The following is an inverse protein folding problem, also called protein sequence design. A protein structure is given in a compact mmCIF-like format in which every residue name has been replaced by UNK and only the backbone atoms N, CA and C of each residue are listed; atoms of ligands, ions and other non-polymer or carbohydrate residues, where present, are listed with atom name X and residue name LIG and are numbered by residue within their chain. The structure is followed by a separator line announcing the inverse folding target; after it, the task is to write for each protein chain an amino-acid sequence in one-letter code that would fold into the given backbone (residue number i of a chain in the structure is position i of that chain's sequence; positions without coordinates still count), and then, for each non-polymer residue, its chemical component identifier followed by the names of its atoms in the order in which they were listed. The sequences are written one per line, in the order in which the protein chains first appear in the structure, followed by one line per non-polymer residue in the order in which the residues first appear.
data_IF_061953167798
#
_entry.id   IF_061953167798
#
_cell.length_a   1.000
_cell.length_b   1.000
_cell.length_c   1.000
_cell.angle_alpha   90.00
_cell.angle_beta   90.00
_cell.angle_gamma   90.00
#
_symmetry.space_group_name_H-M   'P 1'
#
loop_
_entity.id
_entity.type
_entity.pdbx_description
1 polymer ?
#
# COMPACT_ATOMS: atom_id res chain seq x y z
N UNK A 1 -40.33 11.93 -7.61
CA UNK A 1 -40.54 12.43 -8.62
C UNK A 1 -40.93 13.55 -7.71
N UNK A 2 -41.29 13.99 -6.27
CA UNK A 2 -41.00 15.16 -5.39
C UNK A 2 -39.77 15.91 -5.84
N UNK A 3 -38.43 15.11 -5.38
CA UNK A 3 -37.19 15.68 -5.37
C UNK A 3 -36.70 16.09 -6.84
N UNK A 4 -37.13 15.65 -8.26
CA UNK A 4 -36.90 16.33 -9.35
C UNK A 4 -37.26 17.65 -10.18
N UNK A 5 -38.56 17.57 -9.50
CA UNK A 5 -39.60 18.97 -9.81
C UNK A 5 -39.78 20.23 -8.84
N UNK A 6 -39.20 19.75 -7.56
CA UNK A 6 -39.22 20.69 -6.46
C UNK A 6 -37.27 21.81 -6.94
N UNK A 7 -36.61 20.49 -7.51
CA UNK A 7 -35.68 21.62 -8.38
C UNK A 7 -35.61 22.21 -9.14
N UNK A 8 -36.86 22.29 -9.95
CA UNK A 8 -36.96 23.23 -11.61
C UNK A 8 -37.11 24.62 -10.69
N UNK A 9 -37.88 24.63 -9.91
CA UNK A 9 -37.76 26.22 -9.83
C UNK A 9 -36.84 26.93 -8.62
N UNK A 10 -35.89 26.11 -7.77
CA UNK A 10 -34.89 26.89 -7.39
C UNK A 10 -33.99 27.39 -8.23
N UNK A 11 -33.65 26.76 -9.78
CA UNK A 11 -32.98 26.77 -11.08
C UNK A 11 -32.90 28.21 -11.50
N UNK A 12 -34.22 29.00 -11.55
CA UNK A 12 -34.73 30.14 -12.25
C UNK A 12 -33.89 31.26 -11.64
N UNK A 13 -33.76 31.48 -10.41
CA UNK A 13 -32.69 32.76 -9.79
C UNK A 13 -31.36 32.45 -9.94
N UNK A 14 -30.99 31.01 -9.59
CA UNK A 14 -29.13 30.82 -10.15
C UNK A 14 -29.47 31.34 -11.55
N UNK A 15 -29.90 31.06 -12.48
CA UNK A 15 -29.36 31.25 -14.01
C UNK A 15 -28.84 32.47 -14.47
N UNK A 16 -29.53 33.55 -13.72
CA UNK A 16 -29.32 34.96 -13.65
C UNK A 16 -27.82 35.63 -13.38
N UNK A 17 -27.28 34.82 -12.59
CA UNK A 17 -25.88 34.95 -12.03
C UNK A 17 -24.78 34.47 -12.98
N UNK A 18 -24.90 33.69 -13.67
CA UNK A 18 -23.72 32.91 -14.67
C UNK A 18 -23.52 33.79 -15.30
N UNK A 19 -24.04 35.04 -15.77
CA UNK A 19 -23.69 36.15 -16.80
C UNK A 19 -22.03 36.23 -16.91
N UNK A 20 -21.34 36.01 -15.71
CA UNK A 20 -20.21 36.84 -15.82
C UNK A 20 -19.04 35.49 -14.78
N UNK A 21 -18.90 34.47 -15.09
CA UNK A 21 -18.09 33.50 -14.17
C UNK A 21 -16.88 32.73 -15.37
N UNK A 22 -16.18 33.29 -14.33
CA UNK A 22 -14.88 33.19 -14.84
C UNK A 22 -14.44 31.16 -15.20
N UNK A 23 -14.69 31.07 -16.49
CA UNK A 23 -13.94 29.81 -16.56
C UNK A 23 -13.33 29.28 -16.23
N UNK A 24 -12.16 29.88 -15.54
CA UNK A 24 -10.95 29.72 -14.84
C UNK A 24 -11.39 28.87 -13.46
N UNK A 25 -12.07 29.68 -12.89
CA UNK A 25 -13.04 29.48 -11.41
C UNK A 25 -13.78 27.77 -11.47
N UNK A 26 -14.61 28.09 -12.40
CA UNK A 26 -15.34 26.67 -12.53
C UNK A 26 -14.19 25.45 -13.18
N UNK A 27 -13.60 25.73 -14.06
CA UNK A 27 -12.75 24.76 -14.05
C UNK A 27 -11.72 23.99 -13.00
N UNK A 28 -11.66 25.05 -11.80
CA UNK A 28 -10.72 24.84 -10.74
C UNK A 28 -11.47 24.05 -9.83
N UNK A 29 -12.80 24.42 -9.75
CA UNK A 29 -13.63 23.52 -8.96
C UNK A 29 -13.83 22.89 -9.57
N UNK A 30 -14.19 22.25 -10.61
CA UNK A 30 -14.49 21.04 -11.31
C UNK A 30 -13.50 20.07 -11.57
N UNK A 31 -11.66 20.64 -11.41
CA UNK A 31 -11.35 19.63 -10.59
C UNK A 31 -10.70 19.30 -9.58
N UNK A 32 -10.89 20.35 -8.50
CA UNK A 32 -11.17 19.40 -7.49
C UNK A 32 -12.29 18.49 -7.02
N UNK A 33 -12.86 18.77 -7.81
CA UNK A 33 -14.72 18.15 -7.08
C UNK A 33 -14.61 16.39 -7.80
N UNK A 34 -13.60 16.84 -8.99
CA UNK A 34 -13.71 15.26 -9.44
C UNK A 34 -12.24 14.24 -9.45
N UNK A 35 -11.40 14.86 -8.65
CA UNK A 35 -9.60 15.04 -7.97
C UNK A 35 -9.18 14.46 -9.24
N UNK A 36 -9.20 15.34 -10.12
CA UNK A 36 -8.23 15.87 -11.78
C UNK A 36 -8.76 14.38 -12.07
N UNK A 37 -10.29 13.82 -12.27
CA UNK A 37 -10.16 12.52 -12.87
C UNK A 37 -11.55 12.98 -14.25
N UNK A 38 -11.29 11.95 -14.98
CA UNK A 38 -12.73 11.96 -16.24
C UNK A 38 -14.10 11.51 -15.75
N UNK A 39 -14.55 12.46 -15.27
CA UNK A 39 -16.27 11.98 -14.70
C UNK A 39 -16.08 11.03 -15.42
N UNK A 40 -16.03 10.58 -16.70
CA UNK A 40 -16.49 8.89 -17.89
C UNK A 40 -15.99 8.12 -17.57
N UNK A 41 -14.48 8.05 -18.01
CA UNK A 41 -13.68 7.38 -17.82
C UNK A 41 -12.80 6.66 -16.87
N UNK A 42 -12.74 7.80 -15.90
CA UNK A 42 -12.18 7.66 -14.23
C UNK A 42 -10.69 7.38 -14.82
N UNK A 43 -9.83 7.88 -16.05
CA UNK A 43 -8.35 8.66 -16.18
C UNK A 43 -8.09 10.23 -15.51
N UNK A 44 -6.92 9.60 -14.98
CA UNK A 44 -6.45 10.90 -14.28
C UNK A 44 -6.14 11.85 -15.92
N UNK A 45 -6.48 13.25 -15.21
CA UNK A 45 -6.03 14.23 -16.58
C UNK A 45 -4.82 14.96 -16.02
N UNK A 46 -4.84 15.94 -17.43
CA UNK A 46 -4.02 16.79 -17.09
C UNK A 46 -2.34 16.60 -17.64
N UNK A 47 -1.87 15.00 -17.73
CA UNK A 47 -0.98 14.27 -17.87
C UNK A 47 -0.35 15.23 -19.35
N UNK A 48 -1.01 14.79 -20.56
CA UNK A 48 -0.87 14.56 -21.92
C UNK A 48 -1.49 16.04 -22.33
N UNK A 49 -3.04 16.40 -21.90
CA UNK A 49 -3.44 17.61 -22.56
C UNK A 49 -4.23 17.79 -21.32
N UNK A 50 -4.92 19.59 -21.46
CA UNK A 50 -5.31 19.98 -20.19
C UNK A 50 -7.28 19.24 -20.10
N UNK A 51 -7.46 19.42 -18.93
CA UNK A 51 -9.05 18.77 -18.70
C UNK A 51 -10.04 19.83 -19.51
N UNK A 52 -10.73 19.00 -20.01
CA UNK A 52 -12.27 19.80 -20.50
C UNK A 52 -13.38 19.57 -19.56
N UNK A 53 -14.27 20.34 -20.15
CA UNK A 53 -15.70 20.47 -19.51
C UNK A 53 -16.83 20.20 -20.72
N UNK A 54 -17.01 19.18 -20.27
CA UNK A 54 -18.28 18.55 -21.06
C UNK A 54 -19.50 18.72 -20.00
N UNK A 55 -20.90 19.19 -21.11
CA UNK A 55 -22.64 19.57 -20.45
C UNK A 55 -22.74 17.90 -21.05
N UNK A 56 -23.39 17.84 -19.78
CA UNK A 56 -23.99 15.99 -20.23
C UNK A 56 -25.00 16.21 -21.29
N UNK A 57 -26.48 17.48 -20.48
CA UNK A 57 -27.09 17.83 -21.89
C UNK A 57 -26.81 18.70 -22.77
N UNK A 58 -26.51 18.19 -24.08
CA UNK A 58 -25.80 18.98 -24.90
C UNK A 58 -26.37 20.41 -25.58
N UNK A 59 -25.93 21.18 -25.59
CA UNK A 59 -26.23 22.85 -25.74
C UNK A 59 -27.30 23.26 -26.61
N UNK A 60 -26.53 22.65 -27.74
CA UNK A 60 -27.48 22.16 -29.26
C UNK A 60 -28.97 21.88 -29.42
N UNK A 61 -29.16 20.73 -28.07
CA UNK A 61 -30.56 20.48 -27.76
C UNK A 61 -31.04 20.81 -26.46
N UNK A 62 -30.38 21.15 -25.39
CA UNK A 62 -30.84 21.55 -24.12
C UNK A 62 -30.02 23.25 -23.96
N UNK A 63 -30.52 24.41 -24.49
CA UNK A 63 -29.97 25.64 -24.25
C UNK A 63 -30.16 25.81 -23.19
N UNK A 64 -31.34 25.64 -22.47
CA UNK A 64 -31.42 26.30 -21.24
C UNK A 64 -30.91 25.52 -20.04
N UNK A 65 -29.79 24.28 -20.09
CA UNK A 65 -29.35 23.69 -19.40
C UNK A 65 -28.09 23.73 -19.47
N UNK A 66 -27.47 24.45 -20.58
CA UNK A 66 -26.02 24.52 -20.92
C UNK A 66 -24.85 25.20 -19.85
N UNK A 67 -25.89 26.21 -18.70
CA UNK A 67 -25.10 26.93 -18.03
C UNK A 67 -25.15 26.73 -16.36
N UNK A 68 -25.80 25.33 -16.19
CA UNK A 68 -26.60 24.45 -15.12
C UNK A 68 -25.23 23.72 -14.56
N UNK A 69 -24.46 23.92 -12.99
CA UNK A 69 -23.73 23.62 -12.77
C UNK A 69 -23.84 22.01 -12.55
N UNK A 70 -25.07 21.42 -12.33
CA UNK A 70 -24.98 20.09 -12.45
C UNK A 70 -25.04 19.26 -13.68
N UNK A 71 -25.05 19.90 -14.95
CA UNK A 71 -24.85 19.91 -16.06
C UNK A 71 -23.70 20.26 -16.34
N UNK A 72 -22.21 20.09 -15.88
CA UNK A 72 -21.16 20.39 -15.98
C UNK A 72 -19.83 19.44 -15.50
N UNK A 73 -19.52 19.09 -16.53
CA UNK A 73 -18.16 17.55 -16.07
C UNK A 73 -17.12 17.82 -16.28
N UNK A 74 -16.17 17.44 -15.70
CA UNK A 74 -14.90 17.43 -15.40
C UNK A 74 -14.25 16.11 -16.56
N UNK A 75 -14.02 16.24 -17.81
CA UNK A 75 -13.49 15.22 -18.55
C UNK A 75 -12.00 15.19 -19.90
N UNK A 76 -11.78 14.12 -20.41
CA UNK A 76 -10.61 14.07 -21.06
C UNK A 76 -11.45 14.18 -22.18
N UNK A 77 -10.36 15.14 -23.21
CA UNK A 77 -10.90 15.27 -24.78
C UNK A 77 -11.37 14.18 -25.64
N UNK A 78 -10.74 12.85 -25.10
CA UNK A 78 -11.35 11.52 -25.87
C UNK A 78 -12.76 11.76 -25.81
N UNK A 79 -13.08 11.39 -23.97
CA UNK A 79 -14.65 11.26 -23.85
C UNK A 79 -15.52 12.30 -24.35
N UNK A 80 -15.21 13.75 -24.21
CA UNK A 80 -15.87 14.97 -24.93
C UNK A 80 -15.87 14.62 -26.11
N UNK A 81 -15.07 14.53 -27.11
CA UNK A 81 -15.35 14.34 -28.71
C UNK A 81 -16.04 13.30 -28.78
N UNK A 82 -15.67 11.69 -27.82
CA UNK A 82 -16.69 10.81 -28.20
C UNK A 82 -18.05 10.78 -27.84
N UNK A 83 -18.68 11.49 -27.53
CA UNK A 83 -20.07 11.90 -26.59
C UNK A 83 -20.32 12.75 -27.57
N UNK A 84 -19.27 14.53 -27.76
CA UNK A 84 -20.22 15.39 -28.67
C UNK A 84 -21.72 15.16 -28.21
N UNK A 85 -22.50 15.63 -29.83
CA UNK A 85 -23.92 15.69 -28.93
C UNK A 85 -25.21 14.42 -28.84
N UNK A 86 -24.02 13.03 -28.64
CA UNK A 86 -25.04 11.85 -28.37
C UNK A 86 -26.24 12.24 -27.15
N UNK A 87 -26.74 12.43 -27.20
CA UNK A 87 -28.18 12.18 -26.08
C UNK A 87 -29.53 10.80 -26.24
N UNK A 88 -29.06 9.68 -26.55
CA UNK A 88 -30.03 9.20 -26.69
C UNK A 88 -30.80 8.55 -25.55
N UNK A 89 -32.20 8.57 -25.70
CA UNK A 89 -33.15 8.50 -24.95
C UNK A 89 -34.02 7.36 -25.11
N UNK A 90 -34.23 6.47 -24.40
CA UNK A 90 -34.95 5.14 -24.38
C UNK A 90 -36.69 5.87 -24.81
N UNK A 91 -37.28 4.45 -24.88
CA UNK A 91 -38.75 4.74 -25.64
C UNK A 91 -39.88 5.75 -24.25
N UNK A 92 -39.15 6.20 -23.53
CA UNK A 92 -39.95 6.72 -22.29
C UNK A 92 -39.62 7.72 -22.09
N UNK A 93 -38.67 8.74 -23.06
CA UNK A 93 -37.51 10.11 -22.88
C UNK A 93 -36.51 9.78 -21.88
N UNK A 94 -36.21 8.76 -21.60
CA UNK A 94 -35.01 8.96 -20.39
C UNK A 94 -33.68 8.72 -20.75
N UNK A 95 -32.70 9.63 -20.43
CA UNK A 95 -31.35 9.47 -21.28
C UNK A 95 -30.73 8.22 -20.45
N UNK A 96 -30.33 7.36 -22.00
CA UNK A 96 -29.39 5.97 -22.01
C UNK A 96 -28.27 6.46 -21.79
N UNK A 97 -27.26 7.66 -21.43
CA UNK A 97 -26.00 7.76 -21.36
C UNK A 97 -26.66 7.86 -19.64
N UNK A 98 -25.44 7.20 -19.06
CA UNK A 98 -24.80 6.88 -17.91
C UNK A 98 -24.35 8.62 -17.68
N UNK A 99 -25.25 8.93 -16.30
CA UNK A 99 -24.79 10.88 -16.18
C UNK A 99 -23.77 10.47 -14.60
N UNK A 100 -22.23 10.79 -14.70
CA UNK A 100 -21.71 10.50 -13.57
C UNK A 100 -21.79 11.35 -12.39
N UNK A 101 -22.78 12.07 -12.27
CA UNK A 101 -22.81 13.03 -11.34
C UNK A 101 -24.53 12.48 -10.70
N UNK A 102 -24.89 11.83 -10.94
CA UNK A 102 -26.35 11.08 -10.60
C UNK A 102 -26.54 9.43 -11.02
N UNK A 103 -25.63 9.02 -11.55
CA UNK A 103 -26.07 7.46 -11.56
C UNK A 103 -24.53 6.64 -11.37
N UNK A 104 -25.17 5.72 -10.44
CA UNK A 104 -24.46 4.76 -10.07
C UNK A 104 -23.59 3.72 -10.88
N UNK A 105 -22.26 4.05 -11.92
CA UNK A 105 -21.77 2.85 -12.38
C UNK A 105 -21.86 2.03 -12.26
N UNK A 106 -21.85 1.53 -11.19
CA UNK A 106 -21.60 -0.33 -10.43
C UNK A 106 -23.01 -0.99 -10.52
N UNK A 107 -23.88 -0.13 -10.72
CA UNK A 107 -25.29 -0.75 -11.29
C UNK A 107 -25.74 -1.15 -12.60
N UNK A 108 -24.91 -0.65 -13.27
CA UNK A 108 -24.82 -0.20 -15.16
C UNK A 108 -23.77 -0.88 -15.54
N UNK A 109 -22.48 -1.20 -15.47
CA UNK A 109 -21.61 -1.82 -15.78
C UNK A 109 -20.33 -2.00 -14.89
N UNK A 110 -19.13 -3.00 -15.51
CA UNK A 110 -18.41 -3.90 -14.65
C UNK A 110 -17.01 -3.40 -15.12
N UNK A 111 -16.11 -3.45 -14.30
CA UNK A 111 -14.87 -3.32 -14.80
C UNK A 111 -14.18 -4.95 -14.92
N UNK A 112 -13.94 -5.99 -15.87
CA UNK A 112 -13.21 -6.95 -15.70
C UNK A 112 -11.92 -7.03 -15.66
N UNK A 113 -10.96 -8.42 -14.66
CA UNK A 113 -9.62 -8.09 -14.72
C UNK A 113 -8.87 -8.31 -15.85
N UNK A 114 -9.37 -8.11 -17.32
CA UNK A 114 -8.57 -7.67 -18.20
C UNK A 114 -8.94 -6.12 -18.56
N UNK A 115 -9.38 -5.26 -17.51
CA UNK A 115 -9.39 -4.33 -17.80
C UNK A 115 -10.38 -3.91 -18.63
N UNK A 116 -11.63 -4.77 -19.24
CA UNK A 116 -12.87 -4.71 -20.25
C UNK A 116 -13.99 -3.86 -19.63
N UNK A 117 -14.25 -2.91 -19.84
CA UNK A 117 -15.62 -2.82 -19.41
C UNK A 117 -16.91 -3.73 -20.29
N UNK A 118 -17.87 -4.34 -19.32
CA UNK A 118 -18.96 -5.23 -19.49
C UNK A 118 -20.24 -4.23 -19.22
N UNK A 119 -20.73 -4.38 -19.67
CA UNK A 119 -22.92 -4.16 -19.55
C UNK A 119 -23.22 -4.98 -18.49
N UNK A 120 -23.84 -4.35 -17.76
CA UNK A 120 -25.24 -5.05 -16.55
C UNK A 120 -26.29 -4.67 -17.25
N UNK A 121 -26.74 -3.19 -17.69
CA UNK A 121 -27.46 -2.87 -18.02
C UNK A 121 -27.53 -2.10 -19.76
N UNK A 122 -29.10 -1.69 -20.47
CA UNK A 122 -28.69 -1.14 -21.82
C UNK A 122 -27.85 0.42 -21.23
N UNK A 123 -28.39 1.38 -20.86
CA UNK A 123 -28.01 2.03 -20.21
C UNK A 123 -25.87 1.84 -20.19
N UNK A 124 -25.44 1.05 -19.37
CA UNK A 124 -24.04 0.82 -19.21
C UNK A 124 -23.70 -0.03 -20.67
N UNK A 125 -24.45 -0.38 -21.80
CA UNK A 125 -24.01 -0.89 -22.92
C UNK A 125 -23.96 0.15 -23.85
N UNK A 126 -24.83 1.39 -24.06
CA UNK A 126 -24.98 2.37 -24.71
C UNK A 126 -24.08 3.43 -24.04
N UNK A 127 -23.31 3.62 -23.15
CA UNK A 127 -22.81 4.25 -22.33
C UNK A 127 -20.74 3.80 -22.67
N UNK A 128 -20.61 2.75 -22.75
CA UNK A 128 -19.51 2.08 -22.85
C UNK A 128 -19.33 2.34 -24.61
N UNK A 129 -20.64 1.85 -25.55
CA UNK A 129 -20.16 2.25 -26.78
C UNK A 129 -20.16 3.98 -27.02
N UNK A 130 -20.55 4.38 -26.71
CA UNK A 130 -20.81 5.95 -26.89
C UNK A 130 -19.75 6.59 -26.77
N UNK A 131 -19.11 6.63 -24.65
CA UNK A 131 -17.59 7.00 -24.76
C UNK A 131 -16.88 6.02 -25.17
N UNK A 132 -16.71 5.28 -25.96
CA UNK A 132 -15.81 4.12 -26.48
C UNK A 132 -14.79 3.48 -25.16
N UNK A 133 -15.23 3.40 -24.26
CA UNK A 133 -14.52 3.01 -22.86
C UNK A 133 -13.73 1.61 -23.10
N UNK A 134 -13.78 0.93 -24.11
CA UNK A 134 -13.09 -0.32 -24.32
C UNK A 134 -11.77 -0.36 -25.21
N UNK A 135 -11.60 1.16 -25.44
CA UNK A 135 -10.44 1.27 -26.63
C UNK A 135 -9.04 0.97 -25.49
N UNK A 136 -8.06 0.63 -26.34
CA UNK A 136 -6.72 -0.23 -25.75
C UNK A 136 -6.23 1.12 -25.04
N UNK A 137 -6.05 1.89 -24.94
CA UNK A 137 -5.22 2.82 -23.72
C UNK A 137 -5.96 2.70 -22.47
N UNK A 138 -7.36 2.46 -22.68
CA UNK A 138 -8.35 2.60 -21.43
C UNK A 138 -8.06 1.19 -20.79
N UNK A 139 -8.31 0.06 -21.58
CA UNK A 139 -7.86 -1.47 -20.77
C UNK A 139 -6.49 -1.51 -20.24
N UNK A 140 -5.29 -1.57 -21.13
CA UNK A 140 -4.16 -1.22 -20.72
C UNK A 140 -4.27 -0.29 -18.84
N UNK A 141 -4.43 0.54 -19.11
CA UNK A 141 -4.42 1.46 -17.62
C UNK A 141 -5.30 0.82 -16.86
N UNK A 142 -6.17 -0.10 -16.68
CA UNK A 142 -7.11 -0.76 -16.28
C UNK A 142 -6.52 -1.85 -15.55
N UNK A 143 -5.98 -2.52 -16.48
CA UNK A 143 -4.97 -3.30 -15.73
C UNK A 143 -3.94 -3.16 -15.13
N UNK A 144 -3.23 -1.84 -15.39
CA UNK A 144 -2.17 -1.45 -14.64
C UNK A 144 -2.54 -1.07 -13.06
N UNK A 145 -3.38 -0.32 -13.06
CA UNK A 145 -4.28 -0.27 -11.96
C UNK A 145 -4.46 -1.41 -11.02
N UNK A 146 -5.34 -2.24 -12.00
CA UNK A 146 -5.35 -3.25 -10.97
C UNK A 146 -4.22 -4.45 -10.58
N UNK A 147 -2.99 -4.22 -11.26
CA UNK A 147 -2.00 -4.97 -11.23
C UNK A 147 -1.12 -4.31 -9.34
N UNK A 148 -1.33 -2.97 -9.70
CA UNK A 148 -0.80 -1.80 -8.97
C UNK A 148 -1.26 -2.52 -7.07
N UNK A 149 -3.22 -2.79 -7.38
CA UNK A 149 -3.59 -3.18 -6.41
C UNK A 149 -3.88 -4.45 -5.60
N UNK A 150 -3.30 -5.27 -6.74
CA UNK A 150 -3.47 -6.63 -6.12
C UNK A 150 -1.21 -6.59 -5.72
N UNK A 151 -0.78 -6.05 -6.16
CA UNK A 151 0.45 -6.16 -5.85
C UNK A 151 0.63 -5.43 -4.31
N UNK A 152 -0.57 -3.98 -4.20
CA UNK A 152 -0.45 -3.90 -2.85
C UNK A 152 -0.68 -4.20 -1.66
N UNK A 153 -2.19 -4.72 -2.17
CA UNK A 153 -3.07 -5.94 -1.03
C UNK A 153 -2.02 -7.08 -0.84
N UNK A 154 -1.60 -7.62 -1.57
CA UNK A 154 -0.27 -8.94 -1.27
C UNK A 154 0.64 -8.24 -0.50
N UNK A 155 1.24 -6.98 -0.62
CA UNK A 155 2.28 -5.96 -0.40
C UNK A 155 1.47 -6.35 1.46
N UNK A 156 0.34 -5.74 2.04
CA UNK A 156 0.04 -5.77 3.00
C UNK A 156 -0.31 -6.82 3.98
N UNK A 157 -0.34 -7.86 3.52
CA UNK A 157 -1.07 -8.76 4.18
C UNK A 157 -0.20 -9.77 4.50
N UNK A 158 1.52 -10.02 3.83
CA UNK A 158 2.17 -10.45 3.82
C UNK A 158 3.11 -9.59 5.28
N UNK A 159 2.96 -8.57 5.12
CA UNK A 159 3.75 -7.70 6.26
C UNK A 159 3.07 -7.89 7.32
N UNK A 160 1.34 -7.93 7.78
CA UNK A 160 0.78 -7.70 8.20
C UNK A 160 0.49 -9.47 9.25
N UNK A 161 0.69 -10.16 8.56
CA UNK A 161 1.50 -11.53 9.04
C UNK A 161 2.40 -11.69 10.19
N UNK A 162 3.69 -11.33 9.54
CA UNK A 162 4.70 -11.39 10.70
C UNK A 162 4.59 -10.97 12.03
N UNK A 163 3.93 -9.39 11.90
CA UNK A 163 3.85 -8.15 12.69
C UNK A 163 2.56 -8.93 13.24
N UNK A 164 1.66 -9.54 12.80
CA UNK A 164 0.46 -9.66 13.70
C UNK A 164 0.94 -11.45 14.51
N UNK A 165 1.69 -11.86 14.15
CA UNK A 165 1.83 -13.25 15.02
C UNK A 165 3.07 -12.57 16.12
N UNK A 166 3.76 -11.65 15.66
CA UNK A 166 4.63 -11.33 17.14
C UNK A 166 3.54 -10.40 18.34
N UNK A 167 2.47 -10.01 17.51
CA UNK A 167 1.51 -9.06 18.95
C UNK A 167 0.85 -10.01 19.18
N UNK A 168 0.09 -11.13 18.71
CA UNK A 168 -0.10 -12.19 19.20
C UNK A 168 0.32 -12.98 20.18
N UNK A 169 1.62 -13.46 19.66
CA UNK A 169 2.92 -14.43 20.92
C UNK A 169 3.32 -13.25 22.05
N UNK A 170 3.18 -11.57 21.89
CA UNK A 170 3.29 -10.67 22.97
C UNK A 170 2.22 -10.62 24.10
N UNK A 171 1.25 -11.03 23.26
CA UNK A 171 -0.45 -10.77 23.95
C UNK A 171 -0.41 -12.02 24.94
N UNK A 172 0.14 -13.15 24.38
CA UNK A 172 -0.26 -14.39 24.94
C UNK A 172 0.73 -14.86 26.29
N UNK A 173 1.77 -14.08 25.83
CA UNK A 173 3.47 -14.13 26.89
C UNK A 173 2.53 -13.10 28.20
N UNK A 174 2.03 -11.81 28.12
CA UNK A 174 1.22 -10.82 29.08
C UNK A 174 0.44 -11.44 29.52
N UNK A 175 -0.73 -12.21 29.02
CA UNK A 175 -1.59 -12.90 29.49
C UNK A 175 -1.16 -13.88 30.55
N UNK A 176 -0.36 -14.78 30.29
CA UNK A 176 0.61 -16.05 31.09
C UNK A 176 1.21 -15.22 31.90
N UNK A 177 1.93 -14.17 31.90
CA UNK A 177 2.38 -13.56 32.92
C UNK A 177 1.77 -13.36 34.18
N UNK A 178 0.09 -13.14 33.54
CA UNK A 178 -0.83 -12.93 35.08
C UNK A 178 -0.80 -14.01 35.82
N UNK A 179 -0.61 -15.19 35.12
CA UNK A 179 -1.23 -16.47 35.54
C UNK A 179 0.10 -16.44 37.01
N UNK A 180 1.05 -16.33 36.71
CA UNK A 180 2.37 -16.47 36.96
C UNK A 180 1.95 -16.41 39.00
N UNK A 181 1.44 -15.68 39.50
CA UNK A 181 1.31 -15.96 40.65
C UNK A 181 0.53 -16.71 41.35
N UNK A 182 -0.22 -17.30 40.55
CA UNK A 182 -0.73 -18.30 41.37
C UNK A 182 -0.53 -19.88 41.20
N UNK A 183 0.90 -19.76 40.61
CA UNK A 183 1.68 -21.09 40.94
C UNK A 183 2.29 -20.72 42.09
N UNK A 184 3.25 -22.12 42.38
CA UNK A 184 4.66 -22.20 43.65
C UNK A 184 5.63 -21.77 43.27
N UNK A 185 6.34 -21.44 44.21
CA UNK A 185 7.37 -20.52 43.65
C UNK A 185 8.61 -20.69 43.32
N UNK A 186 8.37 -22.20 43.19
CA UNK A 186 9.73 -22.84 42.00
C UNK A 186 8.82 -23.15 41.15
N UNK A 187 7.87 -23.47 40.26
CA UNK A 187 6.94 -22.92 39.19
C UNK A 187 6.98 -21.71 38.91
N UNK A 188 6.69 -20.77 39.61
CA UNK A 188 7.01 -19.10 39.20
C UNK A 188 7.96 -18.54 38.24
N UNK A 189 8.90 -19.21 39.24
CA UNK A 189 10.27 -18.96 39.19
C UNK A 189 10.63 -19.40 37.31
N UNK A 190 10.81 -20.67 37.35
CA UNK A 190 10.74 -21.31 35.91
C UNK A 190 9.72 -20.72 35.24
N UNK A 191 8.48 -20.61 35.04
CA UNK A 191 7.59 -19.94 33.72
C UNK A 191 8.01 -18.79 33.65
N UNK A 192 8.76 -17.30 34.58
CA UNK A 192 8.86 -16.20 34.50
C UNK A 192 10.37 -16.52 33.38
N UNK A 193 10.71 -17.37 33.41
CA UNK A 193 12.87 -18.03 32.94
C UNK A 193 11.62 -18.52 31.23
N UNK A 194 11.13 -18.72 31.36
CA UNK A 194 10.45 -19.55 30.00
C UNK A 194 9.22 -18.13 28.82
N UNK A 195 8.80 -17.36 30.02
CA UNK A 195 8.48 -16.16 29.46
C UNK A 195 9.28 -14.59 29.05
N UNK A 196 10.42 -14.75 29.48
CA UNK A 196 11.26 -13.38 29.92
C UNK A 196 11.79 -14.39 28.00
N UNK A 197 12.59 -15.30 28.14
CA UNK A 197 13.15 -16.40 27.02
C UNK A 197 12.22 -16.04 25.65
N UNK A 198 11.05 -16.39 26.00
CA UNK A 198 9.83 -15.97 24.57
C UNK A 198 9.73 -14.80 23.99
N UNK A 199 9.90 -13.69 24.86
CA UNK A 199 9.62 -12.49 24.63
C UNK A 199 10.78 -12.35 23.43
N UNK A 200 12.33 -12.57 23.78
CA UNK A 200 12.90 -12.62 22.69
C UNK A 200 12.82 -13.19 21.78
N UNK A 201 12.47 -14.64 21.89
CA UNK A 201 12.25 -15.57 20.78
C UNK A 201 11.18 -14.97 19.74
N UNK A 202 10.09 -14.19 20.26
CA UNK A 202 9.52 -13.22 19.35
C UNK A 202 10.26 -12.38 18.91
N UNK A 203 11.12 -11.58 19.37
CA UNK A 203 11.89 -10.82 18.46
C UNK A 203 12.62 -11.00 17.09
N UNK A 204 13.61 -12.03 17.96
CA UNK A 204 13.98 -12.93 17.23
C UNK A 204 13.12 -13.32 15.79
N UNK A 205 12.20 -13.64 15.78
CA UNK A 205 11.41 -14.51 14.94
C UNK A 205 10.95 -13.58 13.96
N UNK A 206 10.41 -12.08 14.47
CA UNK A 206 10.13 -11.53 13.89
C UNK A 206 11.00 -10.41 13.01
N UNK A 207 12.00 -10.57 13.42
CA UNK A 207 13.44 -9.52 12.89
C UNK A 207 13.85 -10.89 11.43
N UNK A 208 14.04 -12.06 11.69
CA UNK A 208 13.98 -12.80 10.67
C UNK A 208 12.98 -12.32 9.32
N UNK A 209 11.48 -12.78 9.94
CA UNK A 209 10.55 -12.78 8.91
C UNK A 209 10.04 -11.63 8.06
N UNK A 210 10.45 -10.50 9.03
CA UNK A 210 10.38 -9.52 8.62
C UNK A 210 11.33 -8.89 7.15
N UNK A 211 12.74 -9.11 7.61
CA UNK A 211 13.85 -9.27 6.48
C UNK A 211 13.38 -10.16 5.31
N UNK A 212 13.82 -11.17 5.77
CA UNK A 212 13.63 -11.85 4.46
C UNK A 212 12.04 -12.05 3.57
N UNK A 213 11.14 -11.49 4.27
CA UNK A 213 9.87 -11.26 3.42
C UNK A 213 10.08 -9.76 2.98
N UNK A 214 10.80 -8.69 3.00
CA UNK A 214 10.75 -7.57 2.40
C UNK A 214 12.56 -7.78 1.43
N UNK A 215 13.06 -8.16 1.91
CA UNK A 215 14.26 -8.77 0.79
C UNK A 215 13.88 -9.33 -0.57
N UNK A 216 13.00 -11.08 -0.45
CA UNK A 216 12.26 -11.37 -1.53
C UNK A 216 11.71 -10.80 -2.05
N UNK A 217 10.74 -9.81 -1.99
CA UNK A 217 9.80 -9.08 -2.34
C UNK A 217 10.23 -7.96 -3.81
N UNK A 218 11.17 -7.48 -3.65
CA UNK A 218 11.60 -6.66 -4.42
C UNK A 218 13.65 -7.37 -4.60
N UNK A 219 13.69 -7.35 -6.23
CA UNK A 219 14.88 -7.67 -6.90
C UNK A 219 16.02 -6.57 -6.37
N UNK A 220 15.56 -5.79 -6.03
CA UNK A 220 16.69 -4.60 -5.68
C UNK A 220 17.41 -4.65 -4.36
N UNK A 221 16.62 -4.98 -3.12
CA UNK A 221 16.80 -5.49 -1.78
C UNK A 221 17.80 -6.75 -1.90
N UNK A 222 17.36 -7.69 -2.91
CA UNK A 222 17.91 -8.94 -2.78
C UNK A 222 19.43 -8.89 -3.75
N UNK A 223 19.12 -7.40 -4.76
CA UNK A 223 20.89 -7.39 -4.95
C UNK A 223 21.48 -6.71 -4.10
N UNK A 224 20.66 -5.93 -3.13
CA UNK A 224 21.45 -5.52 -1.73
C UNK A 224 22.26 -6.11 -1.04
N UNK A 225 21.57 -7.07 -0.81
CA UNK A 225 21.70 -8.05 0.14
C UNK A 225 22.72 -8.83 -0.28
N UNK A 226 22.68 -9.53 -1.85
CA UNK A 226 23.96 -9.85 -2.27
C UNK A 226 25.85 -9.40 -2.52
N UNK A 227 25.05 -8.33 -2.51
CA UNK A 227 26.45 -6.89 -2.46
C UNK A 227 27.24 -7.17 -1.22
N UNK A 228 25.79 -6.50 0.34
CA UNK A 228 26.44 -6.02 1.20
C UNK A 228 26.55 -7.52 2.18
N UNK A 229 26.29 -8.72 1.77
CA UNK A 229 25.93 -9.50 2.65
C UNK A 229 27.72 -10.02 3.08
N UNK A 230 28.00 -9.54 4.03
CA UNK A 230 29.79 -10.42 4.25
C UNK A 230 30.05 -11.77 3.95
N UNK A 231 29.43 -12.67 3.96
CA UNK A 231 29.60 -14.20 3.40
C UNK A 231 29.39 -14.34 1.79
N UNK A 232 29.39 -13.56 1.13
CA UNK A 232 29.11 -13.50 -0.63
C UNK A 232 30.64 -12.79 -1.05
N UNK A 233 30.88 -11.58 -0.07
CA UNK A 233 31.80 -10.63 -1.15
C UNK A 233 32.92 -11.40 -0.94
N UNK A 234 33.07 -12.48 -0.30
CA UNK A 234 34.59 -13.28 -0.59
C UNK A 234 34.00 -13.87 -1.63
N UNK A 235 33.04 -14.32 -2.76
CA UNK A 235 32.80 -15.58 -2.89
C UNK A 235 33.74 -15.28 -4.21
N UNK A 236 34.33 -15.93 -5.46
CA UNK A 236 34.20 -16.11 -6.50
C UNK A 236 34.66 -17.45 -7.36
N UNK A 237 33.89 -16.59 -8.75
CA UNK A 237 33.21 -17.87 -9.75
C UNK A 237 33.82 -17.43 -10.88
N UNK A 238 34.18 -18.33 -12.30
CA UNK A 238 34.25 -18.22 -13.30
C UNK A 238 33.37 -17.83 -14.41
N UNK A 239 33.46 -17.41 -15.22
CA UNK A 239 32.73 -16.78 -16.40
C UNK A 239 31.32 -17.71 -16.71
N UNK A 240 31.61 -18.93 -17.04
CA UNK A 240 31.48 -20.18 -16.87
C UNK A 240 30.30 -20.84 -16.18
N UNK A 241 30.77 -20.38 -14.79
CA UNK A 241 29.70 -20.51 -13.76
C UNK A 241 28.36 -19.37 -13.94
N UNK A 242 28.63 -18.50 -14.52
CA UNK A 242 27.58 -17.32 -14.08
C UNK A 242 26.45 -17.55 -14.18
N UNK A 243 25.76 -18.23 -15.35
CA UNK A 243 24.53 -18.31 -15.15
C UNK A 243 24.05 -19.44 -14.07
N UNK A 244 24.96 -20.33 -13.76
CA UNK A 244 24.63 -21.48 -12.75
C UNK A 244 24.21 -20.90 -11.62
N UNK A 245 25.12 -19.64 -11.29
CA UNK A 245 24.81 -19.25 -9.72
C UNK A 245 23.58 -17.95 -9.79
N UNK A 246 23.56 -17.13 -10.57
CA UNK A 246 22.48 -16.60 -10.95
C UNK A 246 21.07 -17.14 -10.96
N UNK A 247 21.09 -18.18 -11.67
CA UNK A 247 19.58 -19.24 -11.78
C UNK A 247 19.47 -19.58 -10.03
N UNK A 248 20.29 -19.62 -9.61
CA UNK A 248 20.07 -20.21 -7.79
C UNK A 248 20.60 -19.27 -7.00
N UNK A 249 20.77 -17.93 -7.38
CA UNK A 249 20.91 -16.79 -6.49
C UNK A 249 20.19 -16.26 -4.88
N UNK A 250 18.55 -16.68 -5.88
CA UNK A 250 17.74 -16.34 -4.47
C UNK A 250 17.67 -17.24 -3.81
N UNK A 251 17.60 -18.43 -4.06
CA UNK A 251 18.05 -19.71 -3.35
C UNK A 251 18.62 -19.38 -2.16
N UNK A 252 20.14 -19.50 -2.63
CA UNK A 252 21.50 -19.25 -2.01
C UNK A 252 20.96 -17.72 -0.90
N UNK A 253 20.53 -16.44 -1.36
CA UNK A 253 20.65 -15.87 -0.08
C UNK A 253 19.37 -15.97 0.36
N UNK A 254 18.38 -16.63 0.24
CA UNK A 254 17.05 -16.88 1.22
C UNK A 254 18.33 -17.90 2.58
N UNK A 255 18.59 -19.09 1.73
CA UNK A 255 19.10 -19.94 3.28
C UNK A 255 20.06 -19.65 3.72
N UNK A 256 21.22 -18.42 3.13
CA UNK A 256 22.11 -17.43 3.93
C UNK A 256 21.25 -16.16 4.80
N UNK A 257 19.89 -15.52 5.10
CA UNK A 257 19.53 -15.17 5.88
C UNK A 257 18.44 -15.90 6.41
N UNK A 258 18.49 -17.53 6.46
CA UNK A 258 17.55 -18.22 7.27
C UNK A 258 18.87 -18.70 8.52
N UNK A 259 19.94 -18.69 8.27
CA UNK A 259 20.89 -19.37 9.03
C UNK A 259 21.86 -18.05 9.61
N UNK A 260 21.37 -17.06 9.85
CA UNK A 260 21.50 -15.67 10.81
C UNK A 260 20.87 -15.96 12.41
N UNK A 261 22.14 -15.73 12.49
CA UNK A 261 21.33 -15.52 13.98
C UNK A 261 20.65 -13.99 14.87
N UNK A 262 19.30 -13.98 14.79
CA UNK A 262 19.37 -12.85 14.65
C UNK A 262 19.36 -12.06 16.16
N UNK A 263 19.52 -12.82 17.17
CA UNK A 263 19.83 -12.37 18.27
C UNK A 263 21.07 -11.50 18.59
N UNK A 264 22.11 -11.81 17.30
CA UNK A 264 23.52 -11.03 16.95
C UNK A 264 22.77 -9.71 16.58
N UNK A 265 22.18 -8.68 17.65
CA UNK A 265 21.49 -7.62 17.11
C UNK A 265 22.41 -6.55 16.20
N UNK A 266 23.53 -6.61 16.76
CA UNK A 266 24.64 -5.37 15.88
C UNK A 266 25.08 -6.17 14.73
N UNK A 267 24.86 -6.95 14.05
CA UNK A 267 24.87 -8.05 13.21
C UNK A 267 23.62 -7.68 12.20
N UNK A 268 22.71 -7.69 13.13
CA UNK A 268 21.34 -7.81 12.26
C UNK A 268 21.01 -5.83 11.63
N UNK A 269 21.01 -5.10 12.70
CA UNK A 269 21.14 -3.84 12.41
C UNK A 269 22.07 -3.46 10.98
N UNK A 270 23.03 -4.26 11.10
CA UNK A 270 24.04 -3.86 9.85
C UNK A 270 23.37 -4.49 8.87
N UNK A 271 22.97 -5.51 8.26
CA UNK A 271 22.05 -6.40 7.59
C UNK A 271 20.92 -5.15 6.80
N UNK A 272 20.18 -5.09 8.59
CA UNK A 272 18.60 -4.13 7.76
C UNK A 272 19.47 -2.82 7.72
N UNK A 273 19.98 -2.08 7.59
CA UNK A 273 20.96 -0.76 7.10
C UNK A 273 21.32 -0.61 5.55
N UNK A 274 22.06 -1.70 5.67
CA UNK A 274 23.07 -1.69 4.33
C UNK A 274 21.52 -2.29 3.03
N UNK A 275 21.21 -3.18 3.35
CA UNK A 275 19.85 -3.87 2.21
C UNK A 275 19.20 -3.03 2.29
N UNK A 276 18.22 -2.90 3.11
CA UNK A 276 16.68 -2.29 3.03
C UNK A 276 16.57 -0.73 3.99
N UNK A 277 17.58 -0.34 4.19
CA UNK A 277 17.83 1.08 4.68
C UNK A 277 17.01 1.52 5.87
N UNK A 278 16.70 0.46 6.74
CA UNK A 278 16.15 0.65 8.05
C UNK A 278 17.11 1.12 9.19
N UNK A 279 17.19 1.65 9.90
CA UNK A 279 17.77 1.99 11.43
C UNK A 279 17.00 1.39 12.34
N UNK A 280 17.70 0.66 13.20
CA UNK A 280 17.41 0.40 14.54
C UNK A 280 17.13 1.46 15.19
N UNK A 281 16.07 1.72 16.18
CA UNK A 281 16.12 2.51 17.82
C UNK A 281 17.28 2.26 18.32
N UNK A 282 17.53 2.58 19.55
CA UNK A 282 18.09 2.50 20.76
C UNK A 282 17.77 0.98 21.04
N UNK A 283 19.08 0.16 21.22
CA UNK A 283 19.42 -1.27 21.45
C UNK A 283 19.74 -1.37 22.70
N UNK A 284 19.83 -0.89 23.83
CA UNK A 284 20.63 -0.89 24.52
C UNK A 284 19.80 -1.58 25.45
N UNK A 285 18.45 -1.20 25.61
CA UNK A 285 18.02 -2.63 26.78
C UNK A 285 17.40 -3.58 26.03
N UNK A 286 17.18 -3.93 24.91
CA UNK A 286 16.96 -5.18 24.23
C UNK A 286 18.33 -5.82 24.04
N UNK A 287 19.39 -5.45 24.23
CA UNK A 287 20.96 -6.30 23.74
C UNK A 287 20.65 -6.52 25.13
N UNK A 288 20.68 -6.07 26.24
CA UNK A 288 21.11 -6.26 27.31
C UNK A 288 20.14 -7.23 28.01
N UNK A 289 19.04 -7.47 27.45
CA UNK A 289 18.00 -8.73 27.55
C UNK A 289 18.32 -10.06 26.98
N UNK A 290 18.83 -9.79 25.28
CA UNK A 290 19.20 -10.97 24.89
C UNK A 290 20.37 -11.47 25.91
N UNK A 291 21.43 -10.97 26.51
CA UNK A 291 22.43 -11.52 27.13
C UNK A 291 22.57 -11.72 28.19
N UNK A 292 21.34 -11.30 28.99
CA UNK A 292 20.31 -12.15 29.88
C UNK A 292 19.64 -13.43 29.58
N UNK A 293 18.89 -13.62 28.48
CA UNK A 293 18.80 -14.58 28.13
C UNK A 293 19.26 -15.69 27.78
N UNK A 294 20.58 -15.94 27.54
CA UNK A 294 21.66 -16.96 27.66
C UNK A 294 21.77 -17.53 28.58
N UNK A 295 21.22 -17.15 30.25
CA UNK A 295 21.42 -17.28 31.57
C UNK A 295 20.43 -18.36 31.67
N UNK A 296 19.34 -17.77 31.13
CA UNK A 296 17.63 -18.36 31.55
C UNK A 296 17.37 -19.76 30.74
N UNK A 297 18.14 -19.54 29.23
CA UNK A 297 17.82 -20.74 28.14
C UNK A 297 18.80 -21.93 28.66
N UNK A 298 20.33 -21.32 28.73
CA UNK A 298 21.21 -22.37 29.17
C UNK A 298 22.00 -22.54 30.29
N UNK A 299 21.72 -21.81 31.20
CA UNK A 299 22.13 -21.56 33.11
C UNK A 299 20.88 -21.82 33.59
N UNK A 300 19.77 -22.07 33.65
CA UNK A 300 18.64 -22.36 34.11
C UNK A 300 18.40 -20.85 35.10
N UNK A 301 18.38 -19.65 34.47
CA UNK A 301 18.97 -18.50 35.29
C UNK A 301 19.44 -18.35 36.30
N UNK A 302 20.69 -18.78 35.76
CA UNK A 302 22.37 -18.59 36.73
C UNK A 302 23.04 -17.62 35.83
N UNK A 303 23.81 -16.58 36.39
CA UNK A 303 25.17 -16.13 35.69
C UNK A 303 26.00 -17.04 35.93
N UNK A 304 27.32 -16.56 35.20
CA UNK A 304 28.31 -17.43 34.94
C UNK A 304 28.63 -17.87 36.42
N UNK A 305 28.95 -16.85 37.49
CA UNK A 305 28.87 -16.92 38.52
C UNK A 305 28.52 -17.60 39.66
N UNK A 306 27.25 -18.70 39.03
CA UNK A 306 26.35 -18.72 39.92
C UNK A 306 25.09 -18.48 40.76
N UNK A 307 25.51 -17.15 40.12
CA UNK A 307 24.49 -16.02 41.03
C UNK A 307 23.18 -16.10 40.23
N UNK A 308 21.78 -16.78 40.66
CA UNK A 308 20.31 -16.50 40.62
C UNK A 308 19.93 -15.25 39.92
N UNK A 309 19.15 -15.13 39.15
CA UNK A 309 18.27 -14.14 38.66
C UNK A 309 16.87 -14.06 39.12
N UNK A 310 16.74 -12.73 39.66
CA UNK A 310 15.89 -12.68 40.47
C UNK A 310 14.63 -12.10 39.07
N UNK A 311 13.60 -12.72 38.66
CA UNK A 311 12.38 -11.67 37.50
C UNK A 311 10.90 -11.82 38.66
N UNK A 312 10.71 -10.61 38.37
CA UNK A 312 9.17 -10.42 38.34
C UNK A 312 8.60 -10.23 37.54
N UNK A 313 7.36 -9.64 37.79
CA UNK A 313 5.91 -9.84 36.78
C UNK A 313 6.42 -8.56 35.90
N UNK A 314 6.94 -7.65 36.62
CA UNK A 314 6.79 -6.18 36.13
C UNK A 314 8.20 -6.44 34.95
N UNK A 315 9.67 -7.38 35.37
CA UNK A 315 10.26 -7.24 34.45
C UNK A 315 10.36 -7.73 32.95
N UNK A 316 8.98 -8.62 33.30
CA UNK A 316 8.08 -9.44 31.82
C UNK A 316 6.98 -8.70 30.91
N UNK A 317 6.70 -7.74 31.83
CA UNK A 317 5.93 -6.40 30.85
C UNK A 317 6.16 -5.71 30.63
N UNK A 318 7.83 -4.92 31.33
CA UNK A 318 8.89 -3.80 30.97
C UNK A 318 9.53 -4.25 29.38
N UNK A 319 10.12 -5.62 29.77
CA UNK A 319 11.08 -6.26 28.57
C UNK A 319 9.79 -6.37 27.47
N UNK A 320 8.18 -6.73 27.63
CA UNK A 320 7.20 -7.05 26.34
C UNK A 320 7.00 -5.51 25.62
N UNK A 321 7.12 -4.72 26.85
CA UNK A 321 6.67 -3.40 25.93
C UNK A 321 7.99 -2.51 25.30
N UNK A 322 8.97 -2.86 25.70
CA UNK A 322 9.95 -2.25 25.37
C UNK A 322 10.45 -3.30 23.74
N UNK A 323 10.19 -4.59 23.57
CA UNK A 323 10.18 -5.50 22.34
C UNK A 323 9.45 -5.06 21.34
N UNK A 324 8.08 -4.35 21.85
CA UNK A 324 6.82 -4.51 21.18
C UNK A 324 7.54 -2.75 20.55
N UNK A 325 7.91 -1.59 21.36
CA UNK A 325 7.93 -0.44 20.69
C UNK A 325 8.94 -0.24 19.79
N UNK A 326 10.21 -1.06 20.11
CA UNK A 326 11.24 -1.54 19.18
C UNK A 326 10.53 -1.79 17.92
N UNK A 327 9.86 -3.16 17.56
CA UNK A 327 9.04 -3.63 16.88
C UNK A 327 8.73 -2.49 15.99
N UNK A 328 7.72 -2.13 16.72
CA UNK A 328 6.83 -0.79 15.87
C UNK A 328 7.55 0.08 14.89
N UNK A 329 8.28 0.70 15.32
CA UNK A 329 9.49 1.44 15.03
C UNK A 329 9.88 1.00 14.03
N UNK A 330 10.60 -0.33 13.45
CA UNK A 330 10.66 -1.09 12.83
C UNK A 330 9.66 -1.39 11.56
N UNK A 331 8.48 -1.90 12.29
CA UNK A 331 7.68 -2.19 11.32
C UNK A 331 6.89 -0.56 10.31
N UNK A 332 6.95 0.63 11.27
CA UNK A 332 6.38 1.83 10.64
C UNK A 332 7.80 2.08 9.73
N UNK A 333 9.22 1.96 9.85
CA UNK A 333 9.90 1.95 8.52
C UNK A 333 9.65 1.29 7.03
N UNK A 334 9.50 0.04 7.87
CA UNK A 334 8.86 -1.11 6.94
C UNK A 334 7.67 -0.37 5.83
N UNK A 335 6.62 0.35 6.51
CA UNK A 335 5.29 0.59 6.19
C UNK A 335 5.67 1.71 5.35
N UNK A 336 6.71 2.65 5.12
CA UNK A 336 7.02 3.50 4.32
C UNK A 336 7.70 3.18 3.14
N UNK A 337 8.62 2.10 3.22
CA UNK A 337 8.95 1.40 1.86
C UNK A 337 7.86 1.00 0.70
N UNK A 338 6.75 0.96 1.38
CA UNK A 338 5.77 0.58 0.97
C UNK A 338 4.96 1.56 -0.76
N UNK A 339 5.45 2.51 -0.19
CA UNK A 339 5.23 3.50 -1.41
C UNK A 339 6.59 3.31 -2.69
N UNK A 340 6.00 2.72 -4.01
CA UNK A 340 7.18 3.51 -4.70
C UNK A 340 6.67 5.00 -4.92
N UNK A 341 8.41 5.31 -4.91
CA UNK A 341 8.20 6.49 -5.07
C UNK A 341 8.27 6.62 -6.52
N UNK A 342 6.66 7.07 -6.96
CA UNK A 342 6.23 7.69 -8.24
C UNK A 342 7.71 8.22 -8.99
N UNK A 343 7.96 7.47 -9.87
CA UNK A 343 9.54 7.94 -10.98
C UNK A 343 9.10 9.71 -11.18
N UNK A 344 9.73 10.25 -10.14
CA UNK A 344 9.51 11.96 -9.82
C UNK A 344 11.52 12.26 -10.78
N UNK A 345 11.90 11.36 -10.30
CA UNK A 345 13.28 11.94 -11.16
C UNK A 345 13.71 11.22 -12.59
N UNK A 346 12.59 11.37 -13.86
CA UNK A 346 13.14 11.27 -15.05
C UNK A 346 12.96 12.29 -15.92
N UNK A 347 13.31 13.29 -14.98
CA UNK A 347 13.50 14.75 -15.35
C UNK A 347 15.00 15.26 -15.50
N UNK A 348 16.00 14.57 -15.76
CA UNK A 348 17.67 14.74 -15.49
C UNK A 348 18.33 14.55 -16.78
N UNK A 349 17.76 13.31 -17.14
CA UNK A 349 19.03 12.96 -18.94
C UNK A 349 18.19 13.02 -20.27
N UNK A 350 17.77 13.96 -20.45
CA UNK A 350 17.68 14.71 -21.76
C UNK A 350 17.76 15.75 -21.82
N UNK A 351 19.07 16.31 -21.64
CA UNK A 351 20.03 17.41 -21.68
C UNK A 351 21.19 17.32 -21.67
N UNK A 352 21.81 16.10 -22.78
CA UNK A 352 22.87 16.27 -23.30
C UNK A 352 23.18 15.76 -24.46
N UNK A 353 23.29 16.46 -25.47
CA UNK A 353 23.40 16.05 -26.85
C UNK A 353 22.44 16.67 -27.82
N UNK A 354 22.83 17.98 -28.41
CA UNK A 354 22.53 18.65 -30.04
C UNK A 354 23.08 20.10 -29.39
N UNK A 355 23.93 19.90 -30.03
CA UNK A 355 25.29 20.80 -30.32
C UNK A 355 25.27 21.29 -31.63
#
# INVERSE_FOLDING_TARGET
MKKYNEHIESTREHSVLFQRQNLSAIRQALIEEFDNSCAYCECRLGLTSPPEIDQFYPKSQYPDKAFQLDNLLLCCSVCNRNKGNAFPLDNDGLPLLLNPRFDNFDEHLKFEKDGIATAITERGKVTIEILNLNRPALIEERKLRQLEKDFLENYSKISDTYYTIFTENIKNIRELNGFCDLTKDNVKEHLRNMLFSNVITSLETYLSDAFINTVKRDKQYLRKFVETFHNFRSEKFDLTELFKCYDKIEDKATKAMLDVIYHDLPKVKGMYSDTIGIDFPDLSVIYKAVLKRHDFVHRNGKTKDGKKHELTNKDILDLSQSTEDFVNNINDQIKKLKLPKKAADNKVLLKAGLK
#
